data_IF_938035759599
#
_entry.id   IF_938035759599
#
_cell.length_a   1.000
_cell.length_b   1.000
_cell.length_c   1.000
_cell.angle_alpha   90.00
_cell.angle_beta   90.00
_cell.angle_gamma   90.00
#
_symmetry.space_group_name_H-M   'P 1'
#
loop_
_entity.id
_entity.type
_entity.pdbx_description
1 polymer ?
#
# COMPACT_ATOMS: atom_id res chain seq x y z
N UNK A 1 -9.79 6.82 -15.00
CA UNK A 1 -10.47 6.61 -13.95
C UNK A 1 -12.12 6.72 -13.71
N UNK A 2 -12.15 7.98 -14.69
CA UNK A 2 -13.49 8.69 -14.77
C UNK A 2 -15.18 7.62 -13.90
N UNK A 3 -15.03 6.07 -14.90
CA UNK A 3 -16.28 5.27 -14.67
C UNK A 3 -15.70 4.06 -13.43
N UNK A 4 -14.67 3.70 -13.31
CA UNK A 4 -13.92 3.14 -12.65
C UNK A 4 -14.24 1.59 -13.71
N UNK A 5 -14.22 1.59 -14.55
CA UNK A 5 -14.43 0.46 -15.32
C UNK A 5 -13.34 -0.44 -15.45
N UNK A 6 -12.80 -1.30 -15.12
CA UNK A 6 -11.81 -2.53 -15.66
C UNK A 6 -11.48 -2.57 -17.39
N UNK A 7 -10.49 -2.07 -17.52
CA UNK A 7 -10.14 -1.26 -18.89
C UNK A 7 -9.27 -3.42 -19.11
N UNK A 8 -8.79 -3.72 -18.26
CA UNK A 8 -7.74 -4.57 -18.76
C UNK A 8 -8.00 -5.15 -17.29
N UNK A 9 -7.83 -6.78 -17.21
CA UNK A 9 -7.47 -8.18 -16.08
C UNK A 9 -6.77 -9.33 -16.08
N UNK A 10 -6.10 -9.77 -15.43
CA UNK A 10 -5.68 -11.20 -15.49
C UNK A 10 -6.24 -11.65 -14.36
N UNK A 11 -6.70 -13.08 -14.31
CA UNK A 11 -6.91 -13.18 -13.02
C UNK A 11 -6.02 -14.56 -12.85
N UNK A 12 -5.42 -14.34 -11.68
CA UNK A 12 -4.63 -15.53 -11.06
C UNK A 12 -5.39 -16.54 -10.34
N UNK A 13 -4.36 -17.48 -10.06
CA UNK A 13 -4.59 -19.10 -9.71
C UNK A 13 -5.62 -19.04 -8.19
N UNK A 14 -7.01 -19.07 -7.51
CA UNK A 14 -7.68 -18.91 -6.99
C UNK A 14 -7.01 -19.40 -5.86
N UNK A 15 -6.40 -20.14 -5.72
CA UNK A 15 -5.70 -20.44 -4.34
C UNK A 15 -4.07 -19.74 -3.85
N UNK A 16 -4.03 -18.90 -4.56
CA UNK A 16 -3.13 -17.00 -4.21
C UNK A 16 -4.10 -16.39 -3.94
N UNK A 17 -4.06 -16.19 -2.53
CA UNK A 17 -3.94 -14.48 -2.10
C UNK A 17 -3.39 -13.22 -2.01
N UNK A 18 -3.42 -12.47 -3.44
CA UNK A 18 -2.98 -11.67 -3.58
C UNK A 18 -3.61 -10.48 -2.85
N UNK A 19 -2.23 -9.69 -2.50
CA UNK A 19 -2.49 -8.34 -1.94
C UNK A 19 -1.02 -7.30 -2.25
N UNK A 20 -0.27 -6.85 -1.66
CA UNK A 20 0.35 -5.42 -2.28
C UNK A 20 0.99 -5.42 -3.63
N UNK A 21 0.80 -4.47 -4.45
CA UNK A 21 1.13 -4.22 -5.71
C UNK A 21 1.54 -3.00 -5.86
N UNK A 22 2.85 -2.80 -6.35
CA UNK A 22 3.99 -2.11 -6.94
C UNK A 22 4.20 -2.18 -8.42
N UNK A 23 4.55 -0.65 -8.90
CA UNK A 23 5.32 -0.63 -10.16
C UNK A 23 7.01 -0.22 -9.90
N UNK A 24 7.75 -1.25 -10.47
CA UNK A 24 8.93 -1.06 -10.59
C UNK A 24 9.44 -1.17 -11.76
N UNK A 25 10.31 -0.11 -12.39
CA UNK A 25 11.28 -0.43 -13.75
C UNK A 25 10.51 -1.18 -14.73
N UNK A 26 9.10 -0.59 -15.29
CA UNK A 26 8.30 -1.04 -16.04
C UNK A 26 7.60 -2.87 -15.85
N UNK A 27 7.83 -3.02 -14.63
CA UNK A 27 7.59 -4.10 -13.77
C UNK A 27 6.21 -4.36 -12.99
N UNK A 28 5.00 -4.78 -13.01
CA UNK A 28 4.13 -4.98 -11.65
C UNK A 28 4.39 -5.79 -10.85
N UNK A 29 4.59 -5.68 -9.68
CA UNK A 29 5.83 -6.82 -8.62
C UNK A 29 4.25 -6.67 -7.45
N UNK A 30 3.29 -8.06 -7.49
CA UNK A 30 2.58 -8.18 -6.68
C UNK A 30 3.11 -9.32 -5.58
N UNK A 31 2.50 -9.13 -4.23
CA UNK A 31 2.63 -10.27 -3.30
C UNK A 31 1.90 -11.37 -3.18
N UNK A 32 1.68 -12.29 -2.63
CA UNK A 32 0.66 -13.26 -1.63
C UNK A 32 1.12 -13.28 -0.70
N UNK A 33 0.07 -13.34 0.34
CA UNK A 33 -0.62 -13.38 1.53
C UNK A 33 0.72 -14.13 2.64
N UNK A 34 0.57 -15.03 2.61
CA UNK A 34 0.99 -16.13 3.30
C UNK A 34 1.99 -17.53 2.44
N UNK A 35 2.26 -17.70 1.50
CA UNK A 35 2.41 -18.29 0.34
C UNK A 35 4.04 -17.43 0.79
N UNK A 36 4.32 -16.47 1.03
CA UNK A 36 5.98 -15.89 0.69
C UNK A 36 6.32 -15.80 -0.52
N UNK A 37 5.31 -15.48 -1.67
CA UNK A 37 5.74 -15.33 -3.08
C UNK A 37 5.16 -14.26 -3.68
N UNK A 38 6.45 -13.64 -4.54
CA UNK A 38 6.54 -12.34 -5.22
C UNK A 38 6.11 -12.43 -6.77
N UNK A 39 4.99 -11.92 -7.38
CA UNK A 39 4.92 -12.70 -8.57
C UNK A 39 4.77 -11.06 -9.42
N UNK A 40 5.43 -11.33 -10.95
CA UNK A 40 6.43 -10.02 -11.40
C UNK A 40 6.04 -10.39 -12.54
N UNK A 41 5.13 -8.63 -13.24
CA UNK A 41 4.32 -9.08 -14.56
C UNK A 41 4.75 -7.98 -15.50
N UNK A 42 4.99 -8.18 -16.58
CA UNK A 42 5.04 -6.99 -17.69
C UNK A 42 3.88 -6.04 -17.54
N UNK A 43 3.72 -4.93 -17.15
CA UNK A 43 3.06 -3.70 -16.87
C UNK A 43 2.17 -3.43 -17.90
N UNK A 44 2.44 -3.97 -19.61
CA UNK A 44 1.78 -3.77 -20.40
C UNK A 44 0.77 -4.75 -20.51
N UNK A 45 1.29 -6.50 -21.02
CA UNK A 45 0.62 -7.81 -21.13
C UNK A 45 0.03 -7.72 -20.15
N UNK A 46 0.73 -7.76 -18.36
CA UNK A 46 0.24 -8.51 -17.58
C UNK A 46 0.32 -10.04 -17.31
N UNK A 47 1.44 -10.23 -18.56
CA UNK A 47 2.21 -11.26 -18.46
C UNK A 47 2.69 -11.93 -16.96
N UNK A 48 3.22 -13.12 -16.35
CA UNK A 48 3.74 -13.50 -15.62
C UNK A 48 5.19 -13.65 -15.96
N UNK A 49 6.02 -12.87 -15.65
CA UNK A 49 7.06 -13.03 -16.15
C UNK A 49 8.67 -14.12 -15.38
N UNK A 50 8.10 -14.04 -13.92
CA UNK A 50 8.80 -14.54 -12.76
C UNK A 50 8.16 -14.49 -11.90
N UNK A 51 8.55 -15.38 -10.63
CA UNK A 51 8.18 -15.40 -9.55
C UNK A 51 9.51 -15.36 -8.20
N UNK A 52 9.55 -14.81 -7.09
CA UNK A 52 10.36 -14.88 -6.42
C UNK A 52 10.36 -15.38 -4.95
N UNK A 53 11.06 -15.95 -4.33
CA UNK A 53 10.24 -16.28 -2.77
C UNK A 53 10.90 -15.01 -2.18
N UNK A 54 10.19 -14.86 -0.73
CA UNK A 54 10.50 -13.87 -0.04
C UNK A 54 10.30 -14.76 1.38
N UNK A 55 10.96 -13.76 2.50
CA UNK A 55 9.87 -14.76 4.06
C UNK A 55 8.89 -13.48 4.28
N UNK A 56 8.51 -14.77 5.56
CA UNK A 56 7.09 -14.34 6.06
C UNK A 56 5.91 -13.55 5.23
N UNK A 57 4.83 -12.74 6.03
CA UNK A 57 3.71 -12.43 4.99
C UNK A 57 4.34 -11.32 4.25
N UNK A 58 2.95 -10.64 2.80
CA UNK A 58 3.09 -9.99 2.27
C UNK A 58 1.85 -8.95 2.27
N UNK A 59 1.73 -7.87 2.78
CA UNK A 59 0.27 -7.25 2.81
C UNK A 59 0.73 -5.88 2.00
N UNK A 60 1.43 -5.09 2.16
CA UNK A 60 1.72 -3.99 1.27
C UNK A 60 2.98 -3.58 0.77
N UNK A 61 2.89 -3.09 -0.61
CA UNK A 61 4.13 -3.02 -1.20
C UNK A 61 4.49 -1.46 -1.44
N UNK A 62 5.52 -0.96 -1.59
CA UNK A 62 5.73 0.49 -2.53
C UNK A 62 7.40 0.29 -2.67
N UNK A 63 7.80 1.16 -3.27
CA UNK A 63 9.28 1.40 -3.52
C UNK A 63 9.83 2.76 -2.73
N UNK A 64 11.37 2.89 -2.83
CA UNK A 64 12.07 3.59 -2.45
C UNK A 64 13.50 3.48 -2.05
N UNK A 65 14.28 5.00 -2.75
CA UNK A 65 15.48 4.59 -3.82
C UNK A 65 16.04 3.24 -3.84
N UNK A 66 15.07 2.92 -5.31
CA UNK A 66 15.63 1.33 -5.53
C UNK A 66 15.43 0.47 -4.67
N UNK A 67 15.03 -0.04 -4.02
CA UNK A 67 14.47 -1.08 -3.14
C UNK A 67 12.87 -1.26 -3.07
N UNK A 68 12.85 -2.46 -2.61
CA UNK A 68 10.89 -2.46 -2.53
C UNK A 68 10.82 -2.59 -0.83
N UNK A 69 9.95 -1.89 -0.49
CA UNK A 69 9.32 -1.93 1.30
C UNK A 69 8.01 -2.60 0.92
N UNK A 70 8.26 -3.83 1.77
CA UNK A 70 7.11 -4.32 2.25
C UNK A 70 6.81 -4.52 3.85
N UNK A 71 5.46 -4.37 4.06
CA UNK A 71 4.63 -4.23 5.04
C UNK A 71 4.24 -6.02 5.50
N UNK A 72 3.63 -6.30 6.46
CA UNK A 72 3.35 -7.33 7.35
C UNK A 72 2.23 -7.59 8.06
N UNK A 73 1.53 -6.39 8.68
CA UNK A 73 1.05 -6.18 9.38
C UNK A 73 1.49 -5.92 10.89
N UNK A 74 2.71 -6.09 11.36
CA UNK A 74 3.86 -5.72 12.00
C UNK A 74 3.66 -3.93 12.17
N UNK A 75 4.89 -3.94 13.06
CA UNK A 75 5.57 -2.13 13.50
C UNK A 75 6.47 -2.12 12.21
N UNK A 76 7.24 -3.12 11.60
CA UNK A 76 8.03 -3.15 11.37
C UNK A 76 7.84 -2.91 9.65
N UNK A 77 8.65 -2.13 8.97
CA UNK A 77 8.77 -1.77 7.23
C UNK A 77 9.77 -2.84 6.63
N UNK A 78 9.96 -3.62 6.21
CA UNK A 78 11.02 -4.58 5.51
C UNK A 78 11.22 -4.22 4.07
N UNK A 79 12.92 -3.99 3.71
CA UNK A 79 13.16 -3.08 2.52
C UNK A 79 14.06 -4.60 1.90
N UNK A 80 13.57 -4.86 0.85
CA UNK A 80 13.87 -5.68 -0.20
C UNK A 80 14.62 -5.46 -1.49
N UNK A 81 15.91 -5.78 -1.83
CA UNK A 81 16.79 -6.12 -2.97
C UNK A 81 15.44 -6.28 -4.16
N UNK A 82 15.33 -5.56 -4.86
CA UNK A 82 14.35 -5.82 -6.61
C UNK A 82 14.13 -6.69 -6.96
N UNK A 83 15.87 -7.24 -7.23
CA UNK A 83 16.64 -8.79 -8.10
C UNK A 83 16.50 -9.90 -7.55
N UNK A 84 16.60 -9.59 -6.19
CA UNK A 84 17.03 -11.08 -5.80
C UNK A 84 16.02 -11.63 -4.58
N UNK A 85 15.01 -10.36 -4.32
CA UNK A 85 14.08 -10.77 -2.97
C UNK A 85 14.65 -10.68 -1.61
N UNK A 86 16.04 -10.59 -1.31
CA UNK A 86 16.78 -10.86 -0.10
C UNK A 86 16.21 -9.21 0.50
N UNK A 87 16.17 -9.41 2.22
CA UNK A 87 15.73 -8.46 3.07
C UNK A 87 17.05 -8.03 3.43
N UNK A 88 17.18 -6.52 3.11
CA UNK A 88 18.45 -5.54 2.77
C UNK A 88 18.50 -5.03 4.34
N UNK A 89 16.85 -4.40 4.76
CA UNK A 89 17.47 -3.73 5.93
C UNK A 89 15.86 -3.77 6.69
N UNK A 90 15.64 -3.66 7.58
CA UNK A 90 14.71 -3.25 8.64
C UNK A 90 14.35 -1.92 9.12
N UNK A 91 12.77 -1.21 8.98
CA UNK A 91 12.44 0.23 9.70
C UNK A 91 11.92 -0.27 10.67
N UNK A 92 12.00 0.35 12.20
CA UNK A 92 11.05 -0.03 12.97
C UNK A 92 9.79 1.03 12.92
N UNK A 93 8.63 1.01 12.77
CA UNK A 93 7.71 2.30 12.93
C UNK A 93 7.07 2.78 13.96
N UNK A 94 7.19 3.97 14.52
CA UNK A 94 6.87 4.41 15.58
C UNK A 94 5.96 5.91 16.05
N UNK A 95 4.94 6.21 16.88
CA UNK A 95 4.65 7.79 16.67
C UNK A 95 5.39 7.78 18.37
N UNK A 96 5.03 8.77 18.65
CA UNK A 96 5.60 9.77 19.98
C UNK A 96 6.37 8.00 21.00
N UNK A 97 7.35 7.50 20.35
CA UNK A 97 8.45 6.19 20.95
C UNK A 97 7.06 5.12 21.15
N UNK A 98 5.90 4.84 20.45
CA UNK A 98 4.93 3.59 20.67
C UNK A 98 5.17 2.97 19.55
N UNK A 99 5.31 1.50 19.25
CA UNK A 99 5.07 1.06 17.95
C UNK A 99 4.08 1.14 17.40
N UNK A 100 4.08 1.65 15.78
CA UNK A 100 2.65 1.39 15.41
C UNK A 100 2.35 -0.10 14.39
N UNK A 101 1.65 -0.69 15.03
CA UNK A 101 0.79 -2.37 14.70
C UNK A 101 -0.08 -2.17 13.06
N UNK A 102 -0.33 -3.28 12.61
CA UNK A 102 -1.24 -3.13 11.38
C UNK A 102 -1.20 -2.00 10.19
N UNK A 103 0.11 -2.30 9.98
CA UNK A 103 0.69 -1.68 8.46
C UNK A 103 -0.02 -2.24 7.81
N UNK A 104 -0.69 -1.87 6.81
CA UNK A 104 -0.80 -2.73 5.82
C UNK A 104 -0.57 -2.33 4.15
N UNK A 105 -1.70 -1.76 3.37
CA UNK A 105 -1.42 -1.00 1.93
C UNK A 105 -0.06 0.20 2.08
N UNK A 106 0.70 0.02 1.10
CA UNK A 106 1.77 1.20 1.29
C UNK A 106 1.48 1.96 0.15
N UNK A 107 1.99 3.00 0.50
CA UNK A 107 2.13 4.14 -1.07
C UNK A 107 3.38 5.10 -0.91
N UNK A 108 4.18 5.55 -1.61
CA UNK A 108 5.34 6.41 -1.73
C UNK A 108 4.94 7.83 -2.08
N UNK A 109 4.74 8.99 -1.35
CA UNK A 109 3.88 10.35 -1.66
C UNK A 109 5.27 10.99 -1.30
N UNK A 110 5.42 11.85 -1.61
CA UNK A 110 6.48 13.44 -2.10
C UNK A 110 7.55 12.95 -0.58
N UNK A 111 8.17 11.55 -1.14
CA UNK A 111 9.49 11.08 -0.28
C UNK A 111 9.01 10.46 1.26
N UNK A 112 8.28 10.45 1.54
CA UNK A 112 7.25 9.52 2.53
C UNK A 112 6.75 8.19 2.27
N UNK A 113 6.64 7.65 3.03
CA UNK A 113 5.81 6.51 3.54
C UNK A 113 4.62 6.16 3.71
N UNK A 114 3.56 6.44 2.92
CA UNK A 114 1.66 6.47 3.30
C UNK A 114 1.68 4.64 3.77
N UNK A 115 0.87 4.68 4.81
CA UNK A 115 0.46 3.70 5.50
C UNK A 115 -0.82 3.20 5.82
N UNK A 116 -1.91 2.43 4.96
CA UNK A 116 -2.93 2.24 6.19
C UNK A 116 -2.76 1.40 7.46
N UNK A 117 -3.44 1.81 7.88
CA UNK A 117 -3.42 0.96 9.66
C UNK A 117 -4.98 0.45 9.45
N UNK A 118 -4.32 -1.07 9.54
CA UNK A 118 -5.66 -1.61 9.05
C UNK A 118 -6.61 -1.95 10.37
N UNK A 119 -7.89 -1.97 10.35
CA UNK A 119 -9.47 -1.35 10.92
C UNK A 119 -8.91 0.02 11.77
N UNK A 120 -8.21 0.45 11.54
CA UNK A 120 -8.81 2.21 11.79
C UNK A 120 -8.85 3.12 10.31
N UNK A 121 -9.31 3.77 10.62
CA UNK A 121 -9.97 4.82 9.30
C UNK A 121 -8.78 6.46 9.27
N UNK A 122 -7.23 5.69 9.06
CA UNK A 122 -6.34 6.35 9.23
C UNK A 122 -4.77 5.78 8.17
N UNK A 123 -4.32 7.08 7.77
CA UNK A 123 -3.19 6.81 7.09
C UNK A 123 -1.91 7.19 7.87
N UNK A 124 -0.90 6.64 8.28
CA UNK A 124 0.30 6.91 9.21
C UNK A 124 1.08 7.81 7.73
N UNK A 125 1.84 8.64 7.94
CA UNK A 125 2.82 9.26 7.03
C UNK A 125 4.47 9.11 8.09
N UNK A 126 5.17 8.13 7.40
CA UNK A 126 6.36 7.44 7.86
C UNK A 126 7.40 8.03 7.04
N UNK A 127 8.25 9.05 7.68
CA UNK A 127 10.05 9.33 7.46
C UNK A 127 10.84 8.07 7.05
N UNK A 128 11.19 7.61 5.75
CA UNK A 128 11.28 6.69 5.15
C UNK A 128 12.95 6.07 6.25
N UNK A 129 13.64 7.70 6.36
CA UNK A 129 15.09 7.26 7.31
C UNK A 129 14.70 7.52 8.50
N UNK A 130 14.04 7.55 9.49
CA UNK A 130 13.68 7.28 10.71
C UNK A 130 12.67 6.15 11.27
N UNK A 131 11.07 5.65 10.74
CA UNK A 131 10.63 4.93 10.68
C UNK A 131 9.84 6.04 12.14
N UNK A 132 9.99 6.78 12.56
CA UNK A 132 8.98 8.54 12.85
C UNK A 132 7.85 8.43 12.15
N UNK A 133 6.62 8.13 13.14
CA UNK A 133 5.34 8.69 12.18
C UNK A 133 5.73 10.46 12.25
N UNK A 134 5.69 10.86 11.16
CA UNK A 134 5.56 12.42 11.06
C UNK A 134 4.03 13.57 10.70
N UNK A 135 2.93 12.55 10.36
CA UNK A 135 1.89 12.77 10.39
C UNK A 135 0.56 12.23 10.18
N UNK A 136 -0.55 12.12 10.61
CA UNK A 136 -1.37 11.09 10.27
C UNK A 136 -2.48 11.88 9.78
N UNK A 137 -3.30 11.21 8.45
CA UNK A 137 -4.47 11.59 7.92
C UNK A 137 -5.40 10.79 8.56
N UNK A 138 -6.42 11.76 9.07
CA UNK A 138 -7.50 11.33 9.50
C UNK A 138 -8.99 11.30 8.54
N UNK A 139 -9.32 9.67 7.90
CA UNK A 139 -10.46 9.97 6.82
C UNK A 139 -11.29 9.55 7.43
N UNK A 140 -11.80 9.40 8.78
CA UNK A 140 -13.35 9.06 9.03
C UNK A 140 -14.16 9.37 8.83
N UNK A 141 -14.86 9.20 8.70
CA UNK A 141 -16.43 9.45 7.76
C UNK A 141 -16.34 9.32 6.20
N UNK A 142 -15.26 9.48 6.03
CA UNK A 142 -15.14 9.31 4.09
C UNK A 142 -16.53 9.05 3.40
N UNK A 143 -16.78 7.63 4.26
CA UNK A 143 -17.33 6.81 3.54
C UNK A 143 -18.84 6.81 3.85
N UNK A 144 -19.08 7.79 4.57
CA UNK A 144 -20.67 7.43 5.74
C UNK A 144 -21.71 7.73 4.75
N UNK A 145 -21.18 9.04 3.85
CA UNK A 145 -22.17 9.07 3.17
C UNK A 145 -22.52 8.31 1.68
N UNK A 146 -21.31 7.28 1.35
CA UNK A 146 -21.98 6.12 0.23
C UNK A 146 -21.53 4.87 0.67
N UNK A 147 -21.89 4.24 1.79
CA UNK A 147 -21.75 3.40 2.62
C UNK A 147 -22.63 2.56 2.48
N UNK A 148 -24.16 3.48 2.23
CA UNK A 148 -25.68 2.72 2.58
C UNK A 148 -25.77 1.62 1.30
N UNK A 149 -26.06 0.29 1.93
CA UNK A 149 -26.40 -0.47 1.58
C UNK A 149 -25.30 -0.81 0.47
N UNK A 150 -24.09 -0.91 0.64
CA UNK A 150 -22.91 -1.36 0.58
C UNK A 150 -22.05 -2.49 1.22
N UNK A 151 -21.37 -3.51 0.40
CA UNK A 151 -20.78 -4.22 1.31
C UNK A 151 -19.42 -4.16 1.89
N UNK A 152 -19.26 -2.95 2.20
CA UNK A 152 -17.79 -2.10 2.43
C UNK A 152 -17.20 -2.62 3.62
N UNK A 153 -16.38 -3.18 3.90
CA UNK A 153 -15.49 -3.03 4.62
C UNK A 153 -14.14 -1.90 4.85
N UNK A 154 -13.14 -2.57 5.42
CA UNK A 154 -12.17 -1.41 5.84
C UNK A 154 -11.14 -0.27 4.80
N UNK A 155 -11.13 1.02 5.06
CA UNK A 155 -9.95 1.49 4.42
C UNK A 155 -9.20 1.15 4.19
N UNK A 156 -8.35 0.66 3.07
CA UNK A 156 -7.26 0.08 2.60
C UNK A 156 -6.80 0.09 0.75
N UNK A 157 -5.93 0.88 0.75
CA UNK A 157 -5.67 1.12 -0.98
C UNK A 157 -5.60 2.99 -1.38
N UNK A 158 -3.97 2.96 -1.17
CA UNK A 158 -3.30 4.51 -1.17
C UNK A 158 -2.58 4.80 -3.11
N UNK A 159 -3.12 5.10 -3.71
CA UNK A 159 -1.99 5.84 -4.39
C UNK A 159 -1.97 7.11 -5.44
N UNK A 160 -0.40 7.13 -5.52
CA UNK A 160 -0.32 8.63 -5.70
C UNK A 160 0.19 9.21 -7.07
N UNK A 161 -0.37 9.87 -7.24
CA UNK A 161 -0.16 10.22 -9.06
C UNK A 161 1.17 11.43 -8.96
N UNK A 162 2.19 11.42 -9.04
CA UNK A 162 3.31 12.23 -9.29
C UNK A 162 3.69 13.36 -10.09
N UNK A 163 2.60 13.03 -11.36
CA UNK A 163 3.01 14.21 -12.58
C UNK A 163 1.36 15.26 -12.25
N UNK A 164 0.41 14.60 -12.14
CA UNK A 164 -0.69 15.49 -11.31
C UNK A 164 -1.09 15.98 -10.52
N UNK A 165 -0.06 15.48 -8.90
CA UNK A 165 0.12 15.78 -7.35
C UNK A 165 -1.09 14.98 -7.19
N UNK A 166 -1.44 14.12 -7.11
CA UNK A 166 -2.96 13.56 -7.14
C UNK A 166 -3.15 12.31 -5.92
N UNK A 167 -3.70 12.16 -4.86
CA UNK A 167 -3.85 11.41 -3.51
C UNK A 167 -5.13 10.55 -3.71
N UNK A 168 -5.35 9.46 -4.42
CA UNK A 168 -6.00 8.37 -4.42
C UNK A 168 -6.44 7.71 -3.09
N UNK A 169 -7.55 7.71 -2.51
CA UNK A 169 -7.85 6.14 -1.60
C UNK A 169 -9.18 5.45 -1.62
N UNK A 170 -8.97 4.25 -1.36
CA UNK A 170 -10.15 3.35 -0.93
C UNK A 170 -10.20 2.56 -0.28
N UNK A 171 -10.99 1.49 -0.62
CA UNK A 171 -10.96 0.27 0.85
C UNK A 171 -11.86 -0.86 -0.19
N UNK A 172 -11.71 -1.67 0.88
CA UNK A 172 -12.08 -3.27 0.79
C UNK A 172 -13.54 -2.98 0.69
N UNK A 173 -13.78 -3.59 -1.10
CA UNK A 173 -15.44 -3.61 -1.10
C UNK A 173 -16.02 -1.97 -1.33
N UNK A 174 -15.10 -1.03 -1.19
CA UNK A 174 -16.06 0.15 -1.12
C UNK A 174 -16.53 0.51 -2.68
N UNK A 175 -17.83 1.24 -2.25
CA UNK A 175 -18.31 1.93 -3.89
C UNK A 175 -17.58 2.89 -4.48
N UNK A 176 -16.62 3.38 -3.99
CA UNK A 176 -15.96 5.07 -4.12
C UNK A 176 -14.39 4.83 -4.38
N UNK A 177 -13.80 5.45 -5.47
CA UNK A 177 -12.85 5.90 -5.12
C UNK A 177 -12.31 7.03 -4.61
N UNK A 178 -11.78 7.76 -4.30
CA UNK A 178 -11.79 9.50 -3.64
C UNK A 178 -10.42 10.03 -3.91
N UNK A 179 -10.61 10.76 -4.90
CA UNK A 179 -8.91 11.84 -4.78
C UNK A 179 -9.27 12.84 -3.25
N UNK A 180 -7.89 13.23 -3.08
CA UNK A 180 -8.31 13.48 -1.45
C UNK A 180 -6.93 14.70 -1.38
N UNK A 181 -7.49 15.98 -0.86
CA UNK A 181 -6.13 17.09 -0.46
C UNK A 181 -6.58 17.07 0.40
N UNK A 182 -5.13 17.06 1.77
CA UNK A 182 -4.38 17.03 3.13
C UNK A 182 -4.65 18.77 3.29
N UNK A 183 -5.24 18.44 4.61
CA UNK A 183 -5.61 20.19 4.99
C UNK A 183 -4.53 19.84 6.85
N UNK A 184 -3.90 20.52 6.63
CA UNK A 184 -3.08 20.34 7.91
C UNK A 184 -3.78 20.93 9.07
N UNK A 185 -4.09 20.01 9.75
CA UNK A 185 -4.84 20.22 11.61
C UNK A 185 -3.89 21.38 11.97
N UNK A 186 -3.60 22.12 12.20
CA UNK A 186 -3.29 23.45 13.41
C UNK A 186 -4.25 23.41 14.31
N UNK A 187 -3.79 22.49 15.27
CA UNK A 187 -4.64 22.75 16.11
C UNK A 187 -3.77 23.77 17.45
N UNK A 188 -4.84 24.82 18.08
CA UNK A 188 -4.31 26.45 18.97
C UNK A 188 -3.51 25.69 19.68
#
# INVERSE_FOLDING_TARGET
METGNIIKNKKIDNKIFAEGLTNYKQQLIQLSWKTGTAFIYNTNSFDLIKTFNYPGEGWGLTTYNDQLIISDGSSVLRFLDPVTFKETSRLSVSRYGRPVKHLNELEMVKGKIFANVWRADQIVIISPHTGKVTGVVNLAGLLKKYASGARANVLNGIAYDTEGDRLFVTGKYWPKLFEIRLIPRITP
#
